data_IF_970382058072
#
_entry.id   IF_970382058072
#
_cell.length_a   1.000
_cell.length_b   1.000
_cell.length_c   1.000
_cell.angle_alpha   90.00
_cell.angle_beta   90.00
_cell.angle_gamma   90.00
#
_symmetry.space_group_name_H-M   'P 1'
#
loop_
_entity.id
_entity.type
_entity.pdbx_description
1 polymer ?
#
# COMPACT_ATOMS: atom_id res chain seq x y z
N UNK A 1 11.66 -9.51 -9.67
CA UNK A 1 9.60 -9.78 -8.88
C UNK A 1 10.27 -10.40 -7.67
N UNK A 2 9.60 -9.75 -6.62
CA UNK A 2 9.24 -10.85 -5.51
C UNK A 2 8.05 -11.27 -5.34
N UNK A 3 8.31 -12.81 -6.56
CA UNK A 3 6.99 -13.49 -6.23
C UNK A 3 6.64 -14.30 -4.68
N UNK A 4 7.55 -14.67 -4.02
CA UNK A 4 7.08 -14.22 -2.63
C UNK A 4 6.10 -13.61 -1.55
N UNK A 5 5.52 -12.38 -2.66
CA UNK A 5 4.36 -11.43 -2.27
C UNK A 5 3.30 -11.78 -2.43
N UNK A 6 3.60 -12.65 -3.52
CA UNK A 6 2.14 -12.64 -4.75
C UNK A 6 1.82 -14.62 -3.99
N UNK A 7 1.71 -15.36 -3.41
CA UNK A 7 1.33 -16.56 -2.80
C UNK A 7 -0.09 -16.78 -3.10
N UNK A 8 -0.89 -16.08 -2.80
CA UNK A 8 -1.83 -15.73 -2.56
C UNK A 8 -2.94 -15.18 -3.54
N UNK A 9 -2.25 -14.87 -4.43
CA UNK A 9 -2.85 -14.05 -5.80
C UNK A 9 -2.65 -14.69 -6.99
N UNK A 10 -3.73 -15.59 -7.56
CA UNK A 10 -3.45 -15.78 -8.83
C UNK A 10 -2.75 -14.69 -10.03
N UNK A 11 -1.42 -15.00 -10.62
CA UNK A 11 -0.69 -14.89 -11.71
C UNK A 11 -1.26 -13.95 -12.48
N UNK A 12 -2.96 -14.12 -13.08
CA UNK A 12 -3.55 -13.71 -14.04
C UNK A 12 -4.32 -12.21 -13.67
N UNK A 13 -4.92 -12.48 -12.69
CA UNK A 13 -5.18 -11.33 -12.10
C UNK A 13 -4.51 -10.17 -11.63
N UNK A 14 -3.10 -10.30 -11.66
CA UNK A 14 -2.11 -9.37 -10.87
C UNK A 14 -1.76 -8.40 -11.58
N UNK A 15 -3.07 -6.84 -10.81
CA UNK A 15 -2.79 -5.97 -11.22
C UNK A 15 -1.54 -5.14 -10.78
N UNK A 16 -1.14 -3.31 -11.66
CA UNK A 16 0.09 -2.66 -10.75
C UNK A 16 -0.51 -2.37 -9.50
N UNK A 17 -2.27 -2.16 -8.69
CA UNK A 17 -2.60 -1.99 -7.72
C UNK A 17 -2.24 -2.87 -6.38
N UNK A 18 -2.13 -4.13 -6.86
CA UNK A 18 -2.03 -5.42 -6.11
C UNK A 18 -0.75 -4.97 -5.78
N UNK A 19 0.49 -5.15 -7.01
CA UNK A 19 1.69 -4.95 -7.09
C UNK A 19 2.14 -3.96 -6.17
N UNK A 20 1.70 -2.97 -6.19
CA UNK A 20 1.71 -1.82 -5.50
C UNK A 20 1.83 -1.33 -3.69
N UNK A 21 0.48 -2.19 -3.59
CA UNK A 21 -0.16 -2.58 -1.94
C UNK A 21 0.30 -3.62 -1.16
N UNK A 22 1.10 -4.67 -2.31
CA UNK A 22 2.10 -5.62 -1.59
C UNK A 22 3.51 -5.35 -1.56
N UNK A 23 4.40 -4.28 -2.12
CA UNK A 23 5.15 -3.83 -2.01
C UNK A 23 5.11 -2.32 -0.79
N UNK A 24 4.09 -1.81 -0.58
CA UNK A 24 3.92 -0.58 0.33
C UNK A 24 3.98 -1.54 1.66
N UNK A 25 3.12 -2.49 1.59
CA UNK A 25 2.79 -3.43 3.26
C UNK A 25 4.24 -4.51 3.62
N UNK A 26 4.69 -4.99 2.57
CA UNK A 26 6.26 -6.26 2.81
C UNK A 26 7.18 -5.92 1.71
N UNK A 27 7.56 -5.04 0.64
CA UNK A 27 8.30 -4.77 -0.36
C UNK A 27 9.37 -4.36 0.28
N UNK A 28 10.25 -4.17 1.41
CA UNK A 28 11.84 -3.60 1.85
C UNK A 28 11.76 -1.83 0.54
N UNK A 29 12.78 -1.63 0.82
CA UNK A 29 13.30 -0.27 0.23
C UNK A 29 13.57 -0.52 -1.31
N UNK A 30 13.95 -1.70 -1.59
CA UNK A 30 14.67 -1.97 -2.60
C UNK A 30 13.41 -2.86 -3.94
N UNK A 31 12.65 -3.24 -3.41
CA UNK A 31 11.28 -3.62 -4.27
C UNK A 31 10.91 -1.99 -4.71
N UNK A 32 10.40 -1.03 -3.30
CA UNK A 32 9.47 0.03 -3.72
C UNK A 32 10.41 0.54 -4.84
N UNK A 33 11.40 0.74 -4.24
CA UNK A 33 12.54 1.52 -5.64
C UNK A 33 11.72 0.90 -7.30
N UNK A 34 11.69 -0.49 -7.26
CA UNK A 34 11.29 -0.90 -8.36
C UNK A 34 9.82 -0.77 -9.01
N UNK A 35 9.30 -0.56 -8.11
CA UNK A 35 7.56 -0.71 -8.34
C UNK A 35 7.88 0.92 -8.79
N UNK A 36 8.30 2.12 -7.84
CA UNK A 36 7.85 3.65 -8.32
C UNK A 36 8.45 3.30 -9.92
N UNK A 37 9.76 3.10 -10.12
CA UNK A 37 10.05 3.01 -11.26
C UNK A 37 9.78 2.64 -12.49
N UNK A 38 8.82 1.75 -11.73
CA UNK A 38 8.17 0.74 -13.00
C UNK A 38 6.36 1.58 -13.38
N UNK A 39 6.17 1.86 -12.11
CA UNK A 39 4.38 2.63 -12.10
C UNK A 39 4.04 4.33 -11.75
N UNK A 40 5.50 4.66 -11.65
CA UNK A 40 5.33 5.82 -11.29
C UNK A 40 4.95 6.37 -10.09
N UNK A 41 5.06 7.41 -9.11
CA UNK A 41 5.25 8.05 -8.02
C UNK A 41 3.72 8.64 -7.94
N UNK A 42 3.07 8.75 -9.19
CA UNK A 42 1.60 9.52 -9.09
C UNK A 42 0.71 8.21 -8.95
N UNK A 43 0.97 7.18 -9.69
CA UNK A 43 0.53 5.82 -9.07
C UNK A 43 0.29 5.30 -7.89
N UNK A 44 1.73 5.24 -7.76
CA UNK A 44 2.31 4.54 -6.18
C UNK A 44 1.42 5.87 -4.76
N UNK A 45 1.21 7.24 -4.87
CA UNK A 45 0.25 7.84 -4.03
C UNK A 45 -0.62 7.60 -4.24
N UNK A 46 -1.77 7.14 -5.64
CA UNK A 46 -2.98 6.81 -6.01
C UNK A 46 -3.19 5.60 -4.93
N UNK A 47 -2.33 4.90 -5.08
CA UNK A 47 -2.50 3.67 -4.77
C UNK A 47 -2.54 3.40 -3.10
N UNK A 48 -1.52 4.51 -2.22
CA UNK A 48 -1.45 4.93 -1.19
C UNK A 48 -2.59 5.59 -0.39
N UNK A 49 -3.24 6.36 -0.95
CA UNK A 49 -4.59 7.02 -0.51
C UNK A 49 -5.41 6.38 -0.40
N UNK A 50 -6.13 5.59 -1.52
CA UNK A 50 -7.18 4.98 -1.73
C UNK A 50 -7.45 3.84 -1.48
N UNK A 51 -6.26 2.97 -1.42
CA UNK A 51 -6.50 1.39 -0.83
C UNK A 51 -6.65 1.54 1.00
N UNK A 52 -7.63 0.16 1.26
CA UNK A 52 -8.22 -0.05 2.07
C UNK A 52 -7.38 -1.17 2.91
N UNK A 53 -6.74 -1.94 1.96
CA UNK A 53 -5.89 -3.30 2.48
C UNK A 53 -4.61 -3.05 3.09
N UNK A 54 -4.50 -1.40 3.18
CA UNK A 54 -2.70 -0.95 3.82
C UNK A 54 -2.69 -0.97 4.98
N UNK A 55 -1.80 -0.99 6.00
CA UNK A 55 -1.34 -1.67 7.26
C UNK A 55 -1.57 -0.40 7.77
N UNK A 56 -2.26 0.25 8.74
CA UNK A 56 -1.64 1.92 9.41
C UNK A 56 -0.56 2.28 9.48
N UNK A 57 0.46 1.24 9.59
CA UNK A 57 2.05 1.54 10.29
C UNK A 57 2.89 1.83 8.83
N UNK A 58 2.62 0.77 7.74
CA UNK A 58 3.29 1.54 6.74
C UNK A 58 2.33 2.75 6.02
N UNK A 59 1.35 3.00 5.52
CA UNK A 59 0.67 4.13 5.33
C UNK A 59 1.14 5.50 6.32
N UNK A 60 1.17 5.55 7.58
CA UNK A 60 1.62 6.10 7.95
C UNK A 60 2.74 6.53 7.54
N UNK A 61 4.14 5.48 7.83
CA UNK A 61 5.47 5.50 7.20
C UNK A 61 5.88 6.07 5.98
N UNK A 62 4.97 6.03 4.75
CA UNK A 62 5.07 6.41 3.58
C UNK A 62 4.12 7.81 3.68
N UNK A 63 3.41 8.20 4.10
CA UNK A 63 2.87 9.56 4.33
C UNK A 63 3.85 10.44 4.94
N UNK A 64 4.67 10.22 6.07
CA UNK A 64 5.68 11.13 6.21
C UNK A 64 6.92 11.34 5.34
N UNK A 65 6.87 9.82 4.51
CA UNK A 65 8.10 9.79 3.49
C UNK A 65 8.15 10.79 2.61
N UNK A 66 6.95 10.60 1.96
CA UNK A 66 6.17 11.41 0.81
C UNK A 66 5.44 13.03 1.01
N UNK A 67 5.62 13.55 2.32
CA UNK A 67 5.21 14.53 2.94
C UNK A 67 3.43 14.76 2.41
N UNK A 68 3.10 13.84 2.93
CA UNK A 68 1.37 13.72 2.68
C UNK A 68 0.40 13.49 3.77
N UNK A 69 -0.80 14.17 4.05
CA UNK A 69 -1.18 14.01 5.23
C UNK A 69 -2.32 12.86 5.13
N UNK A 70 -1.65 11.91 5.81
CA UNK A 70 -2.31 10.61 6.71
C UNK A 70 -3.90 10.22 6.71
N UNK A 71 -4.58 11.61 7.31
CA UNK A 71 -5.69 11.55 7.11
C UNK A 71 -6.54 11.55 6.12
N UNK A 72 -6.11 11.99 4.85
CA UNK A 72 -6.54 12.08 3.51
C UNK A 72 -6.52 10.38 3.03
N UNK A 73 -5.93 9.81 4.02
CA UNK A 73 -6.04 7.82 3.56
C UNK A 73 -7.45 7.45 3.83
N UNK A 74 -7.97 6.68 2.60
CA UNK A 74 -8.91 5.57 3.11
C UNK A 74 -8.27 4.70 4.72
N UNK A 75 -7.17 4.44 5.05
CA UNK A 75 -7.00 3.70 5.93
C UNK A 75 -7.31 4.37 7.10
N UNK A 76 -7.13 5.91 6.84
CA UNK A 76 -7.21 6.14 8.41
C UNK A 76 -8.67 7.07 8.58
N UNK A 77 -9.28 7.31 7.42
CA UNK A 77 -10.33 7.29 7.28
C UNK A 77 -11.72 6.46 7.49
N UNK A 78 -11.38 5.29 7.28
CA UNK A 78 -12.16 3.88 7.62
C UNK A 78 -12.85 3.98 9.28
N UNK A 79 -13.86 4.07 9.26
CA UNK A 79 -14.26 3.89 10.44
C UNK A 79 -14.02 1.99 10.79
N UNK A 80 -13.27 1.83 12.27
CA UNK A 80 -13.16 0.29 12.88
C UNK A 80 -14.76 0.29 12.81
N UNK A 81 -15.32 -1.21 11.94
CA UNK A 81 -17.02 -1.34 12.38
C UNK A 81 -16.56 -2.58 13.21
N UNK A 82 -15.84 -2.85 13.88
CA UNK A 82 -15.44 -3.81 15.21
C UNK A 82 -14.67 -3.18 16.17
N UNK A 83 -15.25 -2.94 17.36
CA UNK A 83 -14.22 -2.84 18.90
C UNK A 83 -14.82 -3.68 19.70
N UNK A 84 -14.15 -4.45 19.73
CA UNK A 84 -14.64 -5.72 21.04
C UNK A 84 -14.87 -5.51 22.28
N UNK A 85 -14.39 -4.21 22.63
CA UNK A 85 -14.48 -3.51 24.11
C UNK A 85 -14.51 -2.22 24.18
N UNK A 86 -15.93 -1.65 24.47
CA UNK A 86 -15.58 -0.39 25.02
C UNK A 86 -15.79 0.38 26.32
#
# INVERSE_FOLDING_TARGET
MREELFWDVDVDHLTPEIVIERAINFGGFDFIKEVQEKYGLEKFKEVLLNNRNLSKKAVNYWCLALGLDRAKTRTFQAKNIWLPFR
#
